data_IF_748738991904
#
_entry.id   IF_748738991904
#
_cell.length_a   1.000
_cell.length_b   1.000
_cell.length_c   1.000
_cell.angle_alpha   90.00
_cell.angle_beta   90.00
_cell.angle_gamma   90.00
#
_symmetry.space_group_name_H-M   'P 1'
#
loop_
_entity.id
_entity.type
_entity.pdbx_description
1 polymer ?
#
# COMPACT_ATOMS: atom_id res chain seq x y z
N UNK A 1 48.78 -21.24 -24.49
CA UNK A 1 47.46 -22.21 -24.26
C UNK A 1 47.46 -21.70 -22.77
N UNK A 2 46.57 -20.82 -21.95
CA UNK A 2 46.59 -21.35 -20.54
C UNK A 2 45.06 -20.37 -20.47
N UNK A 3 44.41 -20.97 -20.22
CA UNK A 3 42.47 -20.72 -20.57
C UNK A 3 42.08 -20.18 -18.29
N UNK A 4 42.42 -18.87 -18.27
CA UNK A 4 41.94 -18.58 -16.97
C UNK A 4 40.41 -18.42 -17.01
N UNK A 5 39.43 -19.08 -16.23
CA UNK A 5 38.31 -18.66 -15.72
C UNK A 5 37.83 -17.65 -15.02
N UNK A 6 37.21 -16.64 -15.75
CA UNK A 6 36.42 -15.76 -14.89
C UNK A 6 35.20 -16.28 -13.90
N UNK A 7 35.53 -16.74 -12.87
CA UNK A 7 34.58 -16.98 -11.96
C UNK A 7 33.71 -15.95 -11.57
N UNK A 8 32.46 -15.96 -12.37
CA UNK A 8 31.36 -15.63 -10.77
C UNK A 8 31.93 -14.26 -9.94
N UNK A 9 30.97 -13.11 -11.08
CA UNK A 9 30.61 -12.20 -10.31
C UNK A 9 29.15 -12.17 -9.15
N UNK A 10 29.36 -12.82 -8.15
CA UNK A 10 28.57 -12.75 -6.88
C UNK A 10 28.34 -11.49 -6.09
N UNK A 11 27.13 -10.56 -6.99
CA UNK A 11 26.17 -9.24 -5.99
C UNK A 11 26.14 -9.52 -4.71
N UNK A 12 27.44 -9.25 -3.99
CA UNK A 12 27.08 -9.13 -2.43
C UNK A 12 26.31 -8.51 -2.01
N UNK A 13 25.20 -9.11 -1.77
CA UNK A 13 23.63 -8.41 -0.81
C UNK A 13 24.39 -8.06 0.54
N UNK A 14 24.38 -7.30 1.10
CA UNK A 14 24.88 -6.69 2.17
C UNK A 14 23.49 -6.52 3.08
N UNK A 15 23.15 -7.96 3.59
CA UNK A 15 21.79 -7.56 4.35
C UNK A 15 22.18 -6.30 5.53
N UNK A 16 21.69 -5.52 5.55
CA UNK A 16 21.77 -4.38 6.66
C UNK A 16 20.70 -4.73 8.14
N UNK A 17 21.25 -5.65 8.91
CA UNK A 17 20.57 -5.90 10.04
C UNK A 17 21.30 -4.67 11.23
N UNK A 18 20.41 -4.56 11.65
CA UNK A 18 21.13 -3.83 13.22
C UNK A 18 21.16 -4.96 14.26
N UNK A 19 22.51 -5.37 15.33
CA UNK A 19 21.88 -6.21 16.51
C UNK A 19 21.13 -5.72 17.46
N UNK A 20 20.50 -6.56 18.05
CA UNK A 20 19.44 -6.31 19.61
C UNK A 20 18.05 -5.28 18.68
N UNK A 21 17.83 -5.36 17.90
CA UNK A 21 16.14 -4.70 17.37
C UNK A 21 15.15 -5.65 18.12
N UNK A 22 14.40 -5.17 19.35
CA UNK A 22 13.41 -5.02 20.02
C UNK A 22 12.11 -5.57 18.98
N UNK A 23 11.67 -6.80 19.18
CA UNK A 23 10.09 -7.23 17.99
C UNK A 23 9.24 -6.22 18.34
N UNK A 24 8.88 -5.19 16.85
CA UNK A 24 7.92 -4.18 17.58
C UNK A 24 6.48 -4.80 17.45
N UNK A 25 6.50 -5.95 17.14
CA UNK A 25 4.98 -6.67 17.23
C UNK A 25 4.54 -7.03 19.45
N UNK A 26 5.71 -6.81 19.78
CA UNK A 26 6.02 -7.19 21.58
C UNK A 26 4.98 -5.27 22.02
N UNK A 27 4.88 -4.27 20.68
CA UNK A 27 4.21 -3.12 21.61
C UNK A 27 2.56 -2.70 20.69
N UNK A 28 2.74 -3.70 19.89
CA UNK A 28 1.13 -3.65 19.35
C UNK A 28 0.16 -3.87 20.16
N UNK A 29 -1.03 -2.70 20.12
CA UNK A 29 -2.52 -3.15 21.01
C UNK A 29 -3.03 -4.15 20.47
N UNK A 30 -3.48 -4.87 19.21
CA UNK A 30 -3.61 -5.85 18.97
C UNK A 30 -2.62 -7.03 19.01
N UNK A 31 -3.17 -8.46 19.25
CA UNK A 31 -2.04 -9.13 19.59
C UNK A 31 -2.31 -10.12 18.68
N UNK A 32 -1.00 -10.28 17.94
CA UNK A 32 -1.01 -11.10 16.89
C UNK A 32 -1.15 -12.75 16.82
N UNK A 33 -2.41 -13.42 16.49
CA UNK A 33 -2.59 -14.44 16.37
C UNK A 33 -2.33 -15.53 14.96
N UNK A 34 -1.76 -16.42 14.91
CA UNK A 34 -1.10 -17.07 14.47
C UNK A 34 -1.61 -18.46 13.62
N UNK A 35 -3.11 -18.39 14.71
CA UNK A 35 -3.83 -19.53 13.98
C UNK A 35 -4.41 -19.71 13.06
N UNK A 36 -5.07 -21.00 12.86
CA UNK A 36 -5.77 -21.02 11.32
C UNK A 36 -6.90 -20.48 10.88
N UNK A 37 -7.45 -19.97 11.94
CA UNK A 37 -8.84 -19.32 11.68
C UNK A 37 -8.55 -18.19 10.32
N UNK A 38 -9.82 -18.28 10.10
CA UNK A 38 -9.78 -16.90 9.33
C UNK A 38 -9.95 -15.59 10.45
N UNK A 39 -8.93 -14.65 9.65
CA UNK A 39 -8.81 -13.41 10.12
C UNK A 39 -9.78 -12.67 10.28
N UNK A 40 -10.19 -11.88 11.73
CA UNK A 40 -11.74 -11.14 10.90
C UNK A 40 -11.11 -9.93 10.44
N UNK A 41 -12.21 -9.50 10.11
CA UNK A 41 -11.91 -7.78 9.77
C UNK A 41 -11.66 -7.04 10.52
N UNK A 42 -10.84 -6.02 10.19
CA UNK A 42 -10.16 -5.01 11.40
C UNK A 42 -10.70 -4.24 11.23
N UNK A 43 -11.76 -3.68 10.16
CA UNK A 43 -12.55 -2.52 9.94
C UNK A 43 -13.72 -2.16 10.87
N UNK A 44 -13.79 -0.83 11.59
CA UNK A 44 -15.05 -0.40 12.72
C UNK A 44 -15.34 0.20 11.62
N UNK A 45 -15.25 0.84 11.32
CA UNK A 45 -15.70 2.30 10.68
C UNK A 45 -15.58 2.38 8.60
N UNK A 46 -16.96 2.26 8.19
CA UNK A 46 -16.68 2.45 6.37
C UNK A 46 -16.89 3.90 5.93
N UNK A 47 -16.18 5.05 5.78
CA UNK A 47 -16.43 6.05 5.02
C UNK A 47 -16.22 5.85 3.58
N UNK A 48 -17.24 6.61 3.51
CA UNK A 48 -17.49 6.56 1.04
C UNK A 48 -18.05 5.58 1.11
N UNK A 49 -19.12 4.57 2.41
CA UNK A 49 -20.08 3.30 1.75
C UNK A 49 -20.65 3.96 0.92
N UNK A 50 -21.23 2.97 -0.35
CA UNK A 50 -22.65 2.80 -0.83
C UNK A 50 -23.50 1.57 -0.38
N UNK A 51 -23.20 1.23 0.19
CA UNK A 51 -23.72 0.25 1.56
C UNK A 51 -23.37 -0.40 2.45
N UNK A 52 -23.91 -0.50 3.03
CA UNK A 52 -23.51 -0.38 5.27
C UNK A 52 -22.49 -1.68 5.45
N UNK A 53 -21.49 -1.61 6.25
CA UNK A 53 -20.36 -2.74 6.51
C UNK A 53 -21.21 -4.17 7.06
N UNK A 54 -22.03 -4.06 7.27
CA UNK A 54 -22.65 -5.60 7.74
C UNK A 54 -23.75 -5.92 6.47
N UNK A 55 -23.76 -5.49 5.51
CA UNK A 55 -24.65 -5.93 4.64
C UNK A 55 -23.74 -7.62 4.06
N UNK A 56 -24.12 -8.58 4.87
CA UNK A 56 -24.56 -10.34 4.27
C UNK A 56 -25.54 -10.13 3.46
N UNK A 57 -25.64 -10.89 2.56
CA UNK A 57 -26.38 -10.93 1.54
C UNK A 57 -26.84 -12.51 1.79
N UNK A 58 -27.59 -12.74 2.70
CA UNK A 58 -28.40 -13.85 3.03
C UNK A 58 -29.42 -14.28 2.94
N UNK A 59 -29.43 -13.89 1.72
CA UNK A 59 -31.30 -14.12 0.60
C UNK A 59 -30.76 -14.47 -0.50
N UNK A 60 -31.34 -15.93 -0.89
CA UNK A 60 -31.11 -15.54 -2.69
C UNK A 60 -32.43 -15.02 -3.23
N UNK A 61 -32.71 -14.76 -4.47
CA UNK A 61 -34.02 -14.40 -4.99
C UNK A 61 -34.96 -15.46 -4.79
N UNK A 62 -35.27 -16.19 -3.61
CA UNK A 62 -36.05 -17.63 -3.36
C UNK A 62 -36.17 -17.35 -2.19
N UNK A 63 -35.54 -16.30 -1.06
CA UNK A 63 -35.77 -16.20 0.21
C UNK A 63 -35.47 -17.48 1.11
N UNK A 64 -34.23 -17.90 0.53
CA UNK A 64 -33.74 -19.58 1.03
C UNK A 64 -32.75 -18.59 2.29
N UNK A 65 -31.94 -19.07 3.45
CA UNK A 65 -30.96 -19.14 4.00
C UNK A 65 -29.85 -20.25 3.30
N UNK A 66 -29.25 -19.92 2.32
CA UNK A 66 -27.54 -20.45 2.11
C UNK A 66 -27.21 -20.60 3.55
N UNK A 67 -26.84 -21.93 3.90
CA UNK A 67 -25.46 -22.33 4.57
C UNK A 67 -24.18 -21.67 3.94
N UNK A 68 -23.60 -21.24 3.62
CA UNK A 68 -22.72 -20.68 3.15
C UNK A 68 -22.05 -19.92 4.27
N UNK A 69 -20.97 -21.14 4.61
CA UNK A 69 -19.93 -20.71 5.43
C UNK A 69 -19.30 -19.44 5.77
N UNK A 70 -19.67 -18.70 6.43
CA UNK A 70 -19.01 -17.35 7.07
C UNK A 70 -17.68 -16.83 6.16
N UNK A 71 -17.82 -16.75 4.85
CA UNK A 71 -16.96 -16.56 3.74
C UNK A 71 -16.95 -14.59 4.32
N UNK A 72 -16.30 -14.00 4.68
CA UNK A 72 -15.54 -12.58 4.66
C UNK A 72 -15.94 -11.20 3.58
N UNK A 73 -17.12 -11.48 3.27
CA UNK A 73 -17.42 -10.79 1.85
C UNK A 73 -16.10 -9.83 1.99
N UNK A 74 -15.66 -9.10 1.22
CA UNK A 74 -15.05 -8.19 0.96
C UNK A 74 -15.81 -6.28 1.30
N UNK A 75 -14.70 -5.55 2.28
CA UNK A 75 -16.16 -4.73 2.93
C UNK A 75 -16.30 -3.54 1.81
N UNK A 76 -15.70 -3.24 0.99
CA UNK A 76 -15.57 -2.36 0.03
C UNK A 76 -15.74 -3.02 -1.67
N UNK A 77 -16.71 -4.37 -1.68
CA UNK A 77 -16.65 -5.44 -3.17
C UNK A 77 -17.44 -4.27 -3.64
N UNK A 78 -18.58 -4.25 -2.97
CA UNK A 78 -20.01 -3.32 -3.96
C UNK A 78 -19.36 -1.49 -4.33
N UNK A 79 -18.85 -1.05 -3.51
CA UNK A 79 -18.06 -0.09 -4.35
C UNK A 79 -16.98 -0.17 -5.14
N UNK A 80 -16.25 -0.97 -5.14
CA UNK A 80 -15.06 -1.16 -6.40
C UNK A 80 -15.85 -1.89 -7.59
N UNK A 81 -16.79 -2.81 -7.27
CA UNK A 81 -17.20 -3.05 -8.50
C UNK A 81 -18.50 -1.93 -9.46
N UNK A 82 -18.95 -1.07 -8.90
CA UNK A 82 -19.78 0.53 -8.69
C UNK A 82 -19.39 1.56 -8.63
N UNK A 83 -17.83 1.58 -8.99
CA UNK A 83 -17.08 3.52 -8.67
C UNK A 83 -17.81 3.84 -9.89
N UNK A 84 -17.99 5.11 -9.40
CA UNK A 84 -18.29 6.65 -9.96
C UNK A 84 -17.01 7.16 -10.34
N UNK A 85 -16.28 6.59 -11.68
CA UNK A 85 -15.34 7.53 -12.01
C UNK A 85 -15.52 9.00 -12.16
N UNK A 86 -14.55 9.76 -11.71
CA UNK A 86 -14.69 11.79 -12.09
C UNK A 86 -14.39 11.68 -13.82
N UNK A 87 -14.87 12.36 -14.30
CA UNK A 87 -14.48 12.09 -15.69
C UNK A 87 -12.86 12.65 -15.93
N UNK A 88 -12.43 13.62 -15.38
CA UNK A 88 -10.84 14.35 -15.56
C UNK A 88 -10.04 12.79 -15.92
N UNK A 89 -10.47 11.76 -15.50
CA UNK A 89 -9.19 10.08 -15.75
C UNK A 89 -9.36 9.81 -17.27
N UNK A 90 -10.77 10.17 -17.40
CA UNK A 90 -10.76 10.01 -18.87
C UNK A 90 -10.34 10.86 -20.02
N UNK A 91 -10.24 12.21 -19.59
CA UNK A 91 -10.07 13.08 -20.39
C UNK A 91 -8.12 13.16 -20.36
N UNK A 92 -7.29 13.47 -21.25
CA UNK A 92 -6.08 13.75 -21.39
C UNK A 92 -5.84 14.68 -20.98
N UNK A 93 -4.79 14.88 -19.87
CA UNK A 93 -4.38 16.21 -19.72
C UNK A 93 -2.56 16.01 -20.00
N UNK A 94 -2.12 17.37 -20.11
CA UNK A 94 -0.50 17.26 -20.01
C UNK A 94 0.29 16.72 -18.95
N UNK A 95 1.53 15.90 -18.81
CA UNK A 95 1.63 15.32 -17.71
C UNK A 95 2.35 16.82 -16.98
N UNK A 96 1.90 16.53 -15.63
CA UNK A 96 2.54 16.97 -14.50
C UNK A 96 3.95 16.69 -13.87
N UNK A 97 4.88 16.68 -14.31
CA UNK A 97 6.23 16.13 -13.80
C UNK A 97 6.22 16.44 -12.25
N UNK A 98 7.23 15.96 -12.13
CA UNK A 98 7.51 15.68 -10.22
C UNK A 98 8.80 16.70 -9.90
N UNK A 99 8.34 17.20 -9.05
CA UNK A 99 9.08 18.44 -8.79
C UNK A 99 10.62 18.43 -8.11
N UNK A 100 11.76 18.74 -8.01
CA UNK A 100 13.00 18.78 -7.98
C UNK A 100 12.51 18.07 -6.39
N UNK A 101 13.61 17.18 -5.70
CA UNK A 101 13.92 16.38 -4.53
C UNK A 101 14.13 17.75 -3.47
N UNK A 102 14.68 18.91 -3.56
CA UNK A 102 15.42 19.68 -2.69
C UNK A 102 14.09 20.38 -2.82
N UNK A 103 13.15 20.33 -3.53
CA UNK A 103 11.84 21.37 -3.52
C UNK A 103 10.76 20.84 -2.92
N UNK A 104 10.92 19.71 -3.13
CA UNK A 104 9.59 18.51 -2.41
C UNK A 104 9.53 18.46 -0.82
N UNK A 105 8.79 19.02 -0.01
CA UNK A 105 8.53 18.66 1.07
C UNK A 105 8.37 17.41 1.88
N UNK A 106 9.43 17.18 2.55
CA UNK A 106 8.80 15.43 2.99
C UNK A 106 8.68 15.60 4.43
N UNK A 107 7.66 14.69 5.35
CA UNK A 107 7.85 14.40 6.37
C UNK A 107 7.63 13.14 6.88
N UNK A 108 8.07 13.15 7.87
CA UNK A 108 8.41 11.67 8.32
C UNK A 108 7.71 11.51 9.63
N UNK A 109 6.39 10.70 9.42
CA UNK A 109 4.74 10.98 10.16
C UNK A 109 4.79 9.63 11.54
N UNK A 110 5.28 10.02 12.61
CA UNK A 110 5.63 8.64 13.86
C UNK A 110 4.41 9.27 14.80
N UNK A 111 3.71 10.65 15.08
CA UNK A 111 2.88 11.07 15.90
C UNK A 111 1.81 10.78 15.65
N UNK A 112 0.67 11.08 16.70
CA UNK A 112 -1.05 11.14 15.84
C UNK A 112 -1.27 12.49 15.35
N UNK A 113 -0.66 13.56 15.61
CA UNK A 113 -0.98 14.88 15.38
C UNK A 113 -0.57 15.21 13.80
N UNK A 114 0.59 14.62 13.79
CA UNK A 114 1.27 14.73 12.37
C UNK A 114 0.38 13.82 11.21
N UNK A 115 0.07 12.93 11.48
CA UNK A 115 -0.74 11.62 10.88
C UNK A 115 -2.02 12.37 10.95
N UNK A 116 -2.81 12.63 11.07
CA UNK A 116 -3.97 13.31 10.91
C UNK A 116 -3.93 14.62 10.63
N UNK A 117 -3.01 15.15 10.53
CA UNK A 117 -2.67 16.65 9.41
C UNK A 117 -2.42 16.02 8.38
N UNK A 118 -1.92 15.19 7.96
CA UNK A 118 -1.65 14.54 6.58
C UNK A 118 -3.01 13.79 6.09
N UNK A 119 -3.48 12.99 6.84
CA UNK A 119 -5.08 12.67 6.77
C UNK A 119 -5.81 14.16 6.00
N UNK A 120 -6.10 14.83 6.41
CA UNK A 120 -6.60 16.57 6.22
C UNK A 120 -6.21 16.68 4.75
N UNK A 121 -4.95 16.59 4.36
CA UNK A 121 -4.15 16.95 3.07
C UNK A 121 -4.74 15.97 1.85
N UNK A 122 -4.25 14.72 2.55
CA UNK A 122 -4.72 13.61 1.85
C UNK A 122 -6.18 13.78 0.69
N UNK A 123 -6.99 14.25 2.21
CA UNK A 123 -8.78 14.08 1.78
C UNK A 123 -8.75 15.69 0.70
N UNK A 124 -7.99 16.01 0.76
CA UNK A 124 -7.88 16.93 -0.35
C UNK A 124 -7.32 17.04 -1.72
N UNK A 125 -6.42 15.75 -2.18
CA UNK A 125 -5.89 15.62 -3.34
C UNK A 125 -7.02 15.11 -4.22
N UNK A 126 -6.62 14.94 -5.41
CA UNK A 126 -6.80 14.41 -6.80
C UNK A 126 -6.34 12.72 -6.60
N UNK A 127 -5.03 13.08 -6.49
CA UNK A 127 -4.66 11.77 -6.64
C UNK A 127 -3.59 11.81 -5.59
N UNK A 128 -2.87 10.40 -5.19
CA UNK A 128 -2.04 10.24 -4.32
C UNK A 128 -1.56 9.12 -5.08
N UNK A 129 0.04 8.66 -4.72
CA UNK A 129 0.47 7.46 -4.67
C UNK A 129 0.92 7.35 -3.64
N UNK A 130 1.01 5.47 -3.27
CA UNK A 130 1.31 4.95 -2.14
C UNK A 130 2.21 4.07 -2.43
N UNK A 131 3.20 3.53 -1.38
CA UNK A 131 3.84 2.04 -1.73
C UNK A 131 4.44 1.92 -0.64
N UNK A 132 4.44 0.49 -0.01
CA UNK A 132 4.49 -0.06 1.29
C UNK A 132 6.31 -0.87 1.55
N UNK A 133 6.45 -0.68 2.68
CA UNK A 133 7.53 -1.29 3.18
C UNK A 133 7.40 -2.81 3.79
N UNK A 134 7.42 -3.71 3.35
CA UNK A 134 7.34 -5.01 4.57
C UNK A 134 8.25 -6.26 4.69
N UNK A 135 8.42 -6.34 6.39
CA UNK A 135 9.43 -7.52 6.80
C UNK A 135 8.08 -8.80 6.97
N UNK A 136 8.60 -10.06 6.71
CA UNK A 136 8.59 -11.02 6.96
C UNK A 136 9.68 -11.96 7.68
N UNK A 137 11.02 -11.58 7.58
CA UNK A 137 12.06 -12.57 7.81
C UNK A 137 11.73 -13.21 9.13
N UNK A 138 11.01 -11.69 10.20
CA UNK A 138 10.75 -12.13 11.77
C UNK A 138 9.41 -12.54 12.60
N UNK A 139 8.64 -12.20 11.27
CA UNK A 139 7.55 -12.60 11.64
C UNK A 139 6.76 -14.01 10.80
N UNK A 140 5.61 -14.54 11.43
CA UNK A 140 5.22 -15.68 10.70
C UNK A 140 4.19 -15.51 9.41
N UNK A 141 3.36 -14.11 9.75
CA UNK A 141 2.20 -13.48 8.41
C UNK A 141 3.33 -12.22 7.55
N UNK A 142 4.21 -12.05 8.32
CA UNK A 142 4.63 -11.00 7.80
C UNK A 142 4.10 -9.54 9.10
N UNK A 143 5.03 -8.24 8.21
CA UNK A 143 4.19 -7.26 8.63
C UNK A 143 4.18 -5.60 7.82
N UNK A 144 3.50 -4.54 8.00
CA UNK A 144 4.09 -3.52 7.58
C UNK A 144 4.67 -3.11 8.11
N UNK A 145 6.14 -2.00 7.84
CA UNK A 145 7.16 -1.66 8.34
C UNK A 145 6.64 -0.10 7.98
N UNK A 146 6.47 0.18 6.88
CA UNK A 146 6.46 1.70 6.70
C UNK A 146 5.72 1.75 5.37
N UNK A 147 4.75 2.72 5.12
CA UNK A 147 3.94 3.35 4.44
C UNK A 147 4.62 4.44 3.65
N UNK A 148 4.42 4.63 2.35
CA UNK A 148 5.05 5.81 1.68
C UNK A 148 3.98 6.63 1.05
N UNK A 149 3.83 7.54 0.68
CA UNK A 149 2.50 8.66 0.19
C UNK A 149 3.25 9.83 -0.07
N UNK A 150 2.73 9.80 -1.42
CA UNK A 150 2.75 11.40 -1.96
C UNK A 150 2.04 11.93 -2.69
N UNK A 151 1.57 13.57 -2.35
CA UNK A 151 0.65 13.60 -3.50
C UNK A 151 1.66 14.70 -4.64
N UNK A 152 0.91 15.86 -5.54
CA UNK A 152 1.88 16.39 -6.08
C UNK A 152 2.80 17.50 -5.27
N UNK A 153 2.29 17.94 -3.65
CA UNK A 153 2.29 19.09 -3.24
C UNK A 153 4.09 18.43 -2.70
N UNK A 154 3.92 17.43 -1.55
CA UNK A 154 5.13 17.09 -0.70
C UNK A 154 4.84 15.31 -0.60
N UNK A 155 5.98 14.58 0.42
CA UNK A 155 5.70 13.53 0.13
C UNK A 155 5.91 13.28 1.95
N UNK A 156 5.57 11.81 2.19
CA UNK A 156 5.52 11.51 3.26
C UNK A 156 5.88 9.93 3.81
N UNK A 157 6.53 9.75 4.85
CA UNK A 157 7.15 8.31 5.24
C UNK A 157 6.22 8.27 6.31
N UNK A 158 5.26 7.37 6.85
CA UNK A 158 4.31 6.66 7.62
C UNK A 158 5.49 6.33 8.44
N UNK A 159 5.92 5.96 9.99
CA UNK A 159 6.02 5.15 10.41
C UNK A 159 4.68 4.16 11.11
N UNK A 160 4.30 2.91 9.74
CA UNK A 160 3.37 2.13 10.27
C UNK A 160 3.67 0.99 11.52
N UNK A 161 4.45 0.76 12.15
CA UNK A 161 4.87 0.05 13.74
C UNK A 161 4.62 1.19 14.58
N UNK A 162 4.38 2.52 14.63
CA UNK A 162 4.09 3.20 15.90
C UNK A 162 3.15 3.86 15.55
N UNK A 163 2.55 3.93 14.62
CA UNK A 163 0.78 4.53 14.02
C UNK A 163 -0.12 3.08 13.83
N UNK A 164 0.26 1.85 14.13
CA UNK A 164 -0.52 0.84 13.65
C UNK A 164 -2.30 0.77 13.93
N UNK A 165 -2.43 0.99 15.17
CA UNK A 165 -3.28 1.51 15.74
C UNK A 165 -4.51 2.44 15.16
N UNK A 166 -4.02 3.87 14.67
CA UNK A 166 -4.60 4.58 13.61
C UNK A 166 -4.52 4.43 12.26
N UNK A 167 -3.93 3.63 11.26
CA UNK A 167 -3.99 3.62 10.03
C UNK A 167 -5.46 3.29 9.53
N UNK A 168 -6.35 2.51 10.08
CA UNK A 168 -7.32 2.60 9.53
C UNK A 168 -8.16 3.96 9.12
N UNK A 169 -7.77 4.65 9.42
CA UNK A 169 -8.06 6.77 9.20
C UNK A 169 -7.58 6.95 7.90
N UNK A 170 -6.74 6.11 6.90
CA UNK A 170 -6.57 6.16 5.45
C UNK A 170 -7.70 6.02 4.85
N UNK A 171 -8.79 4.79 5.16
CA UNK A 171 -9.92 4.87 4.47
C UNK A 171 -10.90 5.79 4.39
N UNK A 172 -10.64 7.39 4.72
CA UNK A 172 -11.52 8.43 4.53
C UNK A 172 -11.18 8.70 2.87
N UNK A 173 -9.75 8.72 2.79
CA UNK A 173 -9.03 9.09 1.60
C UNK A 173 -9.08 8.03 0.83
N UNK A 174 -8.31 6.69 1.20
CA UNK A 174 -8.36 5.57 0.43
C UNK A 174 -9.52 4.89 -0.40
N UNK A 175 -10.22 5.07 0.42
CA UNK A 175 -11.74 4.55 -0.17
C UNK A 175 -12.96 5.16 -0.62
N UNK A 176 -11.98 6.85 -0.69
CA UNK A 176 -13.22 7.73 -1.17
C UNK A 176 -12.78 8.00 -2.99
N UNK A 177 -13.91 7.45 -3.66
CA UNK A 177 -13.74 7.33 -5.34
C UNK A 177 -13.59 8.20 -6.29
N UNK A 178 -13.19 9.62 -5.68
CA UNK A 178 -12.87 11.04 -6.59
C UNK A 178 -11.18 11.13 -6.41
N UNK A 179 -10.67 10.42 -5.61
CA UNK A 179 -9.57 10.52 -5.06
C UNK A 179 -8.80 9.19 -5.78
N UNK A 180 -7.60 9.22 -6.83
CA UNK A 180 -7.10 8.16 -7.78
C UNK A 180 -6.38 7.78 -6.62
N UNK A 181 -5.27 6.48 -6.47
CA UNK A 181 -4.11 5.87 -5.36
C UNK A 181 -3.58 5.32 -6.66
N UNK A 182 -2.79 5.74 -7.02
CA UNK A 182 -1.57 4.95 -7.88
C UNK A 182 -0.61 4.17 -7.41
N UNK A 183 -0.71 2.63 -7.23
CA UNK A 183 0.47 2.45 -6.74
C UNK A 183 1.18 1.55 -8.14
N UNK A 184 2.44 0.56 -7.31
CA UNK A 184 3.05 0.25 -9.10
C UNK A 184 2.91 -1.59 -8.56
N UNK A 185 2.30 -2.38 -8.71
CA UNK A 185 2.36 -3.74 -8.65
C UNK A 185 1.68 -4.09 -7.44
N UNK A 186 0.20 -3.59 -7.03
CA UNK A 186 -0.14 -3.38 -5.32
C UNK A 186 -0.95 -4.60 -4.75
N UNK A 187 -0.44 -6.06 -5.85
CA UNK A 187 -1.31 -7.39 -5.23
C UNK A 187 -0.72 -7.49 -3.96
N UNK A 188 0.51 -7.28 -3.42
CA UNK A 188 0.62 -7.94 -2.22
C UNK A 188 0.77 -6.53 -0.83
N UNK A 189 0.53 -5.24 -1.39
CA UNK A 189 0.05 -4.26 -0.99
C UNK A 189 -1.24 -4.24 -0.28
N UNK A 190 -2.41 -4.80 -1.22
CA UNK A 190 -3.64 -4.90 -0.84
C UNK A 190 -3.81 -5.46 0.12
N UNK A 191 -3.25 -6.45 0.32
CA UNK A 191 -3.71 -7.52 1.31
C UNK A 191 -2.87 -7.14 2.14
N UNK A 192 -1.15 -6.46 2.40
CA UNK A 192 -1.09 -6.14 3.66
C UNK A 192 -1.78 -5.03 4.57
N UNK A 193 -2.56 -4.26 3.57
CA UNK A 193 -3.28 -2.79 4.11
C UNK A 193 -4.16 -3.59 4.99
N UNK A 194 -5.13 -4.61 4.26
CA UNK A 194 -6.28 -5.06 5.10
C UNK A 194 -5.69 -5.78 6.30
N UNK A 195 -4.63 -6.86 6.03
CA UNK A 195 -4.33 -7.80 6.98
C UNK A 195 -4.03 -7.32 8.48
N UNK A 196 -2.85 -5.95 8.25
CA UNK A 196 -2.32 -5.18 8.96
C UNK A 196 -3.31 -4.25 9.65
N UNK A 197 -4.20 -3.21 9.05
CA UNK A 197 -4.29 -1.80 8.97
C UNK A 197 -5.76 -2.11 9.09
N UNK A 198 -6.58 -2.95 7.79
CA UNK A 198 -8.21 -2.76 7.61
C UNK A 198 -7.85 -1.55 6.79
N UNK A 199 -7.29 -1.02 6.10
CA UNK A 199 -7.37 -0.17 4.85
C UNK A 199 -7.67 -1.09 3.91
N UNK A 200 -8.43 -0.23 3.12
CA UNK A 200 -8.98 -1.06 1.96
C UNK A 200 -9.01 0.30 0.28
N UNK A 201 -9.04 -0.38 -0.71
CA UNK A 201 -8.80 1.07 -1.67
C UNK A 201 -10.27 1.10 -2.44
N UNK A 202 -10.06 2.21 -3.06
CA UNK A 202 -11.29 2.28 -4.22
C UNK A 202 -10.75 3.43 -5.00
N UNK A 203 -11.10 3.16 -6.26
CA UNK A 203 -10.67 3.72 -7.34
C UNK A 203 -8.94 3.86 -7.51
N UNK A 204 -8.63 2.62 -7.14
CA UNK A 204 -6.94 2.15 -7.76
C UNK A 204 -6.52 2.67 -9.23
N UNK A 205 -5.21 2.75 -9.37
CA UNK A 205 -4.79 2.84 -10.49
C UNK A 205 -3.21 2.28 -10.41
N UNK A 206 -3.11 1.21 -10.96
CA UNK A 206 -1.92 0.28 -11.28
C UNK A 206 -1.27 0.16 -12.17
N UNK A 207 0.26 0.73 -11.94
CA UNK A 207 1.23 1.15 -13.03
C UNK A 207 2.24 0.18 -13.80
N UNK A 208 2.05 -0.91 -12.95
CA UNK A 208 2.54 -2.37 -13.68
C UNK A 208 1.68 -2.48 -14.57
N UNK A 209 -0.03 -2.83 -14.18
CA UNK A 209 -0.62 -3.63 -15.47
C UNK A 209 -0.90 -1.90 -16.48
N UNK A 210 -0.66 -0.98 -16.45
CA UNK A 210 -0.67 0.05 -17.45
C UNK A 210 0.37 0.05 -18.05
N UNK A 211 1.70 -0.37 -17.39
CA UNK A 211 2.92 -0.31 -18.50
C UNK A 211 2.68 -1.76 -19.60
N UNK A 212 2.08 -2.34 -18.92
CA UNK A 212 1.72 -3.87 -19.89
C UNK A 212 0.49 -3.94 -21.10
N UNK A 213 -0.22 -3.18 -20.65
CA UNK A 213 -1.22 -2.72 -21.77
C UNK A 213 -0.68 -1.68 -22.50
N UNK A 214 0.48 -0.41 -22.28
CA UNK A 214 1.22 0.23 -23.03
C UNK A 214 2.42 -0.22 -23.57
N UNK A 215 2.64 -1.90 -23.68
CA UNK A 215 4.05 -2.75 -24.43
C UNK A 215 5.29 -1.65 -23.91
N UNK A 216 5.32 -1.55 -22.79
CA UNK A 216 6.72 -1.18 -22.34
C UNK A 216 7.74 -2.31 -22.41
N UNK A 217 8.85 -2.14 -22.74
CA UNK A 217 10.07 -3.47 -22.59
C UNK A 217 10.51 -3.57 -21.56
N UNK A 218 10.21 -3.03 -20.23
CA UNK A 218 9.70 -3.50 -19.03
C UNK A 218 8.72 -3.31 -17.83
N UNK A 219 8.42 -4.15 -16.98
CA UNK A 219 7.59 -3.56 -16.18
C UNK A 219 8.06 -3.28 -14.26
N UNK A 220 9.33 -2.77 -14.31
CA UNK A 220 9.87 -2.61 -12.92
C UNK A 220 9.34 -1.11 -12.87
N UNK A 221 9.04 -0.55 -11.73
CA UNK A 221 9.10 0.33 -11.04
C UNK A 221 10.38 1.35 -11.69
N UNK A 222 11.55 0.21 -11.08
CA UNK A 222 12.96 0.77 -11.37
C UNK A 222 13.63 1.41 -13.05
N UNK A 223 11.99 0.48 -13.75
CA UNK A 223 12.28 0.78 -15.24
C UNK A 223 11.72 2.29 -15.32
N UNK A 224 10.42 2.36 -15.24
CA UNK A 224 9.26 3.80 -15.23
C UNK A 224 10.16 4.70 -15.15
N UNK A 225 10.86 4.80 -13.87
CA UNK A 225 11.83 5.67 -13.30
C UNK A 225 12.77 6.30 -13.78
N UNK A 226 13.73 5.32 -14.67
CA UNK A 226 14.45 5.61 -15.69
C UNK A 226 14.52 5.92 -16.55
N UNK A 227 12.64 5.47 -17.32
CA UNK A 227 12.71 5.77 -18.81
C UNK A 227 12.10 6.80 -19.10
N UNK A 228 10.91 7.17 -17.68
CA UNK A 228 10.13 8.35 -17.80
C UNK A 228 10.34 9.92 -17.48
N UNK A 229 11.35 9.48 -16.31
CA UNK A 229 11.73 10.67 -15.70
C UNK A 229 13.49 10.75 -15.09
N UNK A 230 14.02 10.13 -15.97
CA UNK A 230 15.65 9.46 -16.00
C UNK A 230 16.33 9.44 -14.60
N UNK A 231 15.41 8.68 -13.48
CA UNK A 231 16.21 8.65 -11.85
C UNK A 231 16.61 6.95 -11.68
N UNK A 232 18.00 7.07 -11.54
CA UNK A 232 18.17 6.04 -11.36
C UNK A 232 18.44 5.55 -10.29
N UNK A 233 17.06 4.77 -9.83
CA UNK A 233 16.45 4.00 -8.20
C UNK A 233 17.68 3.49 -7.78
N UNK A 234 18.24 3.66 -6.61
CA UNK A 234 19.14 2.60 -5.75
C UNK A 234 18.05 1.44 -4.96
N UNK A 235 18.66 0.52 -5.64
CA UNK A 235 17.94 -0.94 -4.89
C UNK A 235 18.84 -1.86 -3.71
N UNK A 236 19.96 -0.82 -3.62
CA UNK A 236 20.72 -1.48 -2.33
C UNK A 236 19.58 -2.02 -0.69
N UNK A 237 18.12 -1.11 -0.64
CA UNK A 237 18.06 -1.27 0.45
C UNK A 237 16.87 -1.97 0.85
N UNK A 238 16.05 -2.70 -0.56
CA UNK A 238 15.22 -3.66 -0.63
C UNK A 238 15.26 -4.95 0.16
N UNK A 239 16.22 -5.38 0.85
CA UNK A 239 16.20 -6.35 1.53
C UNK A 239 16.75 -5.62 2.95
N UNK A 240 17.00 -4.87 3.16
CA UNK A 240 16.88 -4.20 4.51
C UNK A 240 15.81 -4.11 5.93
N UNK A 241 16.30 -4.51 6.74
CA UNK A 241 15.91 -4.53 8.22
C UNK A 241 14.74 -3.33 8.26
N UNK A 242 13.62 -3.02 7.29
CA UNK A 242 12.80 -1.96 7.71
C UNK A 242 11.99 -1.54 9.13
N UNK A 243 12.58 -2.37 10.15
CA UNK A 243 12.55 -2.04 11.72
C UNK A 243 13.28 -1.40 12.51
N UNK A 244 14.35 -1.11 11.79
CA UNK A 244 15.20 0.00 12.06
C UNK A 244 14.91 1.41 12.72
N UNK A 245 14.59 1.73 13.45
CA UNK A 245 14.12 3.16 14.23
C UNK A 245 15.85 4.21 14.68
#
# INVERSE_FOLDING_TARGET
MNVENDGSNARNYKLLHAQNILRPQLKFEDKIDNSNNPAPLKIKVKPNAKVPLNVIDDVDESGNQTNMEKYVYHPYQYEIEHIDYPERIFTIQEPIMPKDYDQTPFTFVDTKEEFMKMIEKLNKATEIAVDLEHHDYRSFQGFTCLVQISTREEDWVVDALALRSLMYHLNESFTNPNIVKVFHGAESDIVWLQCDFGVYVVNLFDTYHASHLLNYSQHSLAYLLKFLVNFDADKKYQLADWRIR
#
